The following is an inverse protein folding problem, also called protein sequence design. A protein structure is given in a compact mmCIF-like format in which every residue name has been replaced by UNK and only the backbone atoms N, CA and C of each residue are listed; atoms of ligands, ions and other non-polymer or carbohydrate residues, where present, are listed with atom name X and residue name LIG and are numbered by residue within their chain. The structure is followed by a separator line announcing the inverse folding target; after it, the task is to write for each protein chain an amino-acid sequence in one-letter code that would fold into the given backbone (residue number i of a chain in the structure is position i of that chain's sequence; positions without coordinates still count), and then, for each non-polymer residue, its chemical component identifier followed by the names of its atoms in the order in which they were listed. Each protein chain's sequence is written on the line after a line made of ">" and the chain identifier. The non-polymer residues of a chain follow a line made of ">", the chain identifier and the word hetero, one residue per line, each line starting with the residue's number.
data_IF_741686891287
#
_entry.id   IF_741686891287
#
_cell.length_a   1.000
_cell.length_b   1.000
_cell.length_c   1.000
_cell.angle_alpha   90.00
_cell.angle_beta   90.00
_cell.angle_gamma   90.00
#
_symmetry.space_group_name_H-M   'P 1'
#
loop_
_entity.id
_entity.type
_entity.pdbx_description
1 polymer ?
#
# COMPACT_ATOMS: atom_id res chain seq x y z
N UNK A 1 -4.66 -5.28 -0.98
CA UNK A 1 -3.59 -3.87 -0.73
C UNK A 1 -2.40 -4.56 0.88
N UNK A 2 -1.47 -3.84 0.40
CA UNK A 2 -1.03 -4.63 1.30
C UNK A 2 0.62 -3.51 1.37
N UNK A 3 1.56 -3.77 2.09
CA UNK A 3 2.46 -3.23 2.25
C UNK A 3 4.01 -4.77 2.08
N UNK A 4 4.39 -3.55 1.58
CA UNK A 4 5.76 -4.72 0.71
C UNK A 4 7.17 -4.14 1.36
N UNK A 5 7.90 -5.28 2.35
CA UNK A 5 9.12 -3.86 2.95
C UNK A 5 10.42 -4.96 2.14
N UNK A 6 11.29 -4.30 1.36
CA UNK A 6 12.40 -4.59 0.35
C UNK A 6 12.97 -5.33 1.56
N UNK A 7 13.74 -5.45 2.24
CA UNK A 7 14.59 -5.87 3.55
C UNK A 7 13.87 -7.27 3.96
N UNK A 8 12.73 -7.23 4.19
CA UNK A 8 11.68 -8.19 4.21
C UNK A 8 10.95 -9.29 3.50
N UNK A 9 12.02 -9.34 2.42
CA UNK A 9 11.66 -10.18 1.44
C UNK A 9 10.30 -9.96 0.64
N UNK A 10 9.96 -8.37 0.76
CA UNK A 10 8.62 -8.50 0.22
C UNK A 10 7.02 -8.68 1.71
N UNK A 11 7.86 -9.02 2.48
CA UNK A 11 6.66 -8.66 3.79
C UNK A 11 6.80 -7.71 4.13
N UNK A 12 5.42 -7.65 4.97
CA UNK A 12 3.82 -8.03 5.24
C UNK A 12 3.31 -8.65 4.24
N UNK A 13 3.35 -8.08 2.88
CA UNK A 13 3.13 -8.36 1.85
C UNK A 13 0.98 -8.81 1.96
N UNK A 14 0.50 -9.77 1.52
CA UNK A 14 -0.89 -10.11 1.77
C UNK A 14 -1.38 -10.38 2.99
N UNK A 15 -0.42 -10.42 4.09
CA UNK A 15 -0.36 -10.40 5.29
C UNK A 15 -0.81 -9.38 5.88
N UNK A 16 -0.43 -8.44 5.25
CA UNK A 16 -0.38 -7.13 5.90
C UNK A 16 -1.34 -6.72 7.16
N UNK A 17 -2.49 -6.98 7.02
CA UNK A 17 -3.71 -6.43 8.00
C UNK A 17 -3.74 -7.70 9.37
N UNK A 18 -3.05 -8.65 9.41
CA UNK A 18 -2.37 -9.55 10.07
C UNK A 18 -1.23 -9.74 10.55
N UNK A 19 -0.59 -9.12 9.85
CA UNK A 19 0.91 -9.48 10.55
C UNK A 19 1.97 -10.10 11.83
N UNK A 20 0.89 -9.48 12.66
CA UNK A 20 0.89 -10.21 14.02
C UNK A 20 0.01 -11.33 14.86
N UNK A 21 0.12 -11.62 15.52
CA UNK A 21 -0.20 -12.35 16.28
C UNK A 21 -1.72 -11.71 16.75
N UNK A 22 -1.31 -10.42 17.68
CA UNK A 22 -2.56 -9.73 17.57
C UNK A 22 -3.64 -9.02 16.98
N UNK A 23 -2.67 -8.84 15.46
CA UNK A 23 -3.59 -8.24 14.48
C UNK A 23 -4.20 -6.97 14.54
N UNK A 24 -3.67 -6.09 15.47
CA UNK A 24 -3.91 -4.97 15.58
C UNK A 24 -2.81 -4.02 14.57
N UNK A 25 -2.99 -2.69 14.32
CA UNK A 25 -2.11 -1.61 13.31
C UNK A 25 -0.93 -1.37 14.37
N UNK A 26 -1.16 -1.30 16.06
CA UNK A 26 0.42 -0.93 16.20
C UNK A 26 1.11 -2.26 16.70
N UNK A 27 0.57 -3.47 16.63
CA UNK A 27 1.53 -4.50 16.71
C UNK A 27 1.62 -4.94 15.65
N UNK A 28 0.89 -5.10 14.49
CA UNK A 28 1.99 -5.28 12.95
C UNK A 28 3.16 -4.44 12.83
N UNK A 29 2.60 -3.17 12.96
CA UNK A 29 4.02 -1.74 13.27
C UNK A 29 5.11 -2.14 13.44
N UNK A 30 4.94 -2.68 15.03
CA UNK A 30 6.20 -3.60 15.90
C UNK A 30 7.17 -4.32 15.33
N UNK A 31 6.14 -5.56 14.79
CA UNK A 31 6.94 -6.51 14.38
C UNK A 31 7.11 -6.43 13.13
N UNK A 32 7.16 -4.92 11.99
CA UNK A 32 7.84 -4.95 11.46
C UNK A 32 9.54 -4.20 11.47
N UNK A 33 9.13 -3.15 12.23
CA UNK A 33 10.02 -2.83 12.90
C UNK A 33 10.93 -3.39 14.25
N UNK A 34 10.28 -4.76 14.91
CA UNK A 34 11.39 -5.32 15.04
C UNK A 34 12.20 -6.38 13.80
N UNK A 35 11.41 -6.52 13.19
CA UNK A 35 11.95 -7.60 11.92
C UNK A 35 13.00 -6.72 11.12
N UNK A 36 13.13 -5.35 11.16
CA UNK A 36 14.11 -4.58 10.27
C UNK A 36 15.41 -4.43 11.48
N UNK A 37 15.27 -4.70 12.90
CA UNK A 37 16.59 -4.85 13.49
C UNK A 37 17.14 -3.33 13.23
N UNK A 38 16.40 -2.32 13.17
CA UNK A 38 17.36 -0.90 12.98
C UNK A 38 17.73 -0.45 11.50
N UNK A 39 17.53 -1.53 10.58
CA UNK A 39 18.13 -1.67 9.38
C UNK A 39 16.99 -0.36 8.65
N UNK A 40 17.57 0.47 7.76
CA UNK A 40 16.84 1.11 6.82
C UNK A 40 16.28 0.32 6.01
N UNK A 41 14.92 0.44 5.39
CA UNK A 41 14.21 -0.19 3.78
C UNK A 41 13.44 0.18 3.28
N UNK A 42 13.83 0.54 1.86
CA UNK A 42 12.51 0.82 0.90
C UNK A 42 11.67 0.04 0.94
N UNK A 43 10.53 0.68 1.11
CA UNK A 43 8.96 -0.53 0.78
C UNK A 43 7.95 0.06 -0.21
N UNK A 44 7.10 -0.21 -0.53
CA UNK A 44 5.99 -0.31 -1.47
C UNK A 44 4.94 -0.34 -0.92
N UNK A 45 3.53 0.08 -0.91
CA UNK A 45 2.25 0.26 -0.80
C UNK A 45 1.34 -0.54 -2.31
N UNK A 46 0.82 -1.65 -2.24
CA UNK A 46 0.61 -2.15 -3.41
C UNK A 46 -0.77 -2.60 -3.67
N UNK A 47 -1.56 -2.22 -4.69
CA UNK A 47 -3.25 -2.39 -4.68
C UNK A 47 -3.13 -3.38 -6.01
N UNK A 48 -4.21 -5.03 -6.09
CA UNK A 48 -4.30 -5.13 -7.18
C UNK A 48 -5.83 -5.00 -7.03
N UNK A 49 -6.39 -4.40 -8.03
CA UNK A 49 -8.02 -5.60 -8.46
C UNK A 49 -7.91 -6.26 -9.48
N UNK A 50 -8.94 -7.54 -9.18
CA UNK A 50 -9.36 -8.27 -10.34
C UNK A 50 -10.47 -8.50 -10.49
N UNK A 51 -10.21 -8.40 -12.32
CA UNK A 51 -11.72 -8.81 -12.96
C UNK A 51 -11.78 -9.93 -13.47
N UNK A 52 -12.76 -11.01 -13.03
CA UNK A 52 -13.18 -12.21 -13.74
C UNK A 52 -14.46 -12.26 -14.61
N UNK A 53 -14.10 -12.33 -15.88
CA UNK A 53 -15.38 -12.03 -16.64
C UNK A 53 -16.07 -13.45 -16.94
N UNK A 54 -17.50 -13.19 -17.30
CA UNK A 54 -18.24 -14.64 -17.50
C UNK A 54 -17.47 -16.01 -18.30
N UNK A 55 -16.93 -15.23 -19.26
CA UNK A 55 -15.86 -16.34 -20.15
C UNK A 55 -15.09 -16.82 -19.35
N UNK A 56 -14.53 -16.28 -18.50
CA UNK A 56 -13.09 -16.83 -17.33
C UNK A 56 -12.41 -16.04 -17.67
N UNK A 57 -12.01 -14.78 -18.84
CA UNK A 57 -10.85 -14.44 -18.76
C UNK A 57 -11.08 -13.55 -17.52
N UNK A 58 -9.39 -13.30 -17.44
CA UNK A 58 -8.98 -12.74 -15.96
C UNK A 58 -8.30 -11.26 -16.61
N UNK A 59 -8.40 -10.07 -15.94
CA UNK A 59 -7.88 -8.49 -15.96
C UNK A 59 -7.36 -8.38 -14.83
N UNK A 60 -6.04 -7.63 -14.21
CA UNK A 60 -5.95 -7.31 -12.88
C UNK A 60 -5.03 -6.02 -13.27
N UNK A 61 -5.31 -5.17 -12.24
CA UNK A 61 -4.99 -3.36 -12.37
C UNK A 61 -4.43 -3.28 -10.97
N UNK A 62 -2.72 -2.98 -11.20
CA UNK A 62 -1.85 -3.18 -10.29
C UNK A 62 -1.83 -1.49 -10.19
N UNK A 63 -1.55 -0.92 -9.06
CA UNK A 63 -0.99 0.20 -8.23
C UNK A 63 0.23 -0.13 -7.60
N UNK A 64 1.02 1.14 -7.02
CA UNK A 64 2.05 1.30 -6.42
C UNK A 64 2.47 2.47 -5.94
N UNK A 65 2.62 2.85 -4.63
CA UNK A 65 3.15 4.20 -4.26
C UNK A 65 4.87 3.70 -3.59
N UNK A 66 5.91 4.31 -4.20
CA UNK A 66 6.84 3.89 -3.64
C UNK A 66 7.24 4.53 -2.02
N UNK A 67 8.20 4.01 -0.72
CA UNK A 67 8.38 4.96 0.13
C UNK A 67 9.36 4.39 0.68
N UNK A 68 9.52 4.61 2.58
CA UNK A 68 10.33 3.97 2.62
C UNK A 68 10.13 3.90 4.25
N UNK A 69 10.24 2.61 5.13
CA UNK A 69 10.13 3.01 6.00
C UNK A 69 10.98 3.58 7.66
N UNK A 70 10.73 4.05 8.35
CA UNK A 70 11.29 4.78 9.12
C UNK A 70 10.92 4.29 10.74
N UNK A 71 11.19 4.74 11.82
CA UNK A 71 11.38 3.57 13.22
C UNK A 71 10.72 4.49 14.19
N UNK A 72 10.44 5.79 13.61
CA UNK A 72 9.23 6.79 14.79
C UNK A 72 8.20 6.59 13.81
N UNK A 73 7.10 6.66 14.66
CA UNK A 73 5.52 6.93 14.29
C UNK A 73 5.87 8.27 14.09
N UNK A 74 5.02 8.81 12.85
CA UNK A 74 4.63 10.21 12.59
C UNK A 74 3.42 10.18 12.12
N UNK A 75 2.44 11.22 12.47
CA UNK A 75 1.01 11.37 12.54
C UNK A 75 -0.54 10.66 12.83
N UNK A 76 -1.23 11.12 12.81
CA UNK A 76 -2.44 10.74 13.33
C UNK A 76 -3.06 10.19 12.27
N UNK A 77 -3.10 10.73 10.93
CA UNK A 77 -4.37 10.38 9.88
C UNK A 77 -3.62 8.79 9.31
N UNK A 78 -4.87 8.15 8.14
CA UNK A 78 -4.97 7.18 8.30
C UNK A 78 -4.82 5.91 8.78
N UNK A 79 -4.70 4.85 8.42
CA UNK A 79 -4.53 3.76 9.11
C UNK A 79 -3.36 2.62 8.69
N UNK A 80 -3.42 1.08 9.72
CA UNK A 80 -2.63 0.49 9.46
C UNK A 80 -1.15 0.98 9.60
N UNK A 81 -0.09 0.50 8.16
CA UNK A 81 1.54 1.37 8.54
C UNK A 81 1.65 2.68 7.98
N UNK A 82 0.35 3.47 8.26
CA UNK A 82 0.85 4.59 7.37
C UNK A 82 1.84 5.46 8.52
N UNK A 83 1.78 5.54 9.69
CA UNK A 83 2.49 6.05 10.77
C UNK A 83 4.28 5.96 9.94
N UNK A 84 4.70 4.81 9.69
CA UNK A 84 6.06 4.19 9.14
C UNK A 84 6.38 4.49 8.02
N UNK A 85 5.29 5.13 6.96
CA UNK A 85 5.64 4.93 5.66
C UNK A 85 5.85 6.51 5.04
N UNK A 86 7.18 6.57 4.98
CA UNK A 86 7.63 7.21 4.83
C UNK A 86 7.99 7.72 3.15
N UNK A 87 7.33 9.18 2.50
CA UNK A 87 7.19 9.33 1.00
C UNK A 87 8.40 10.47 0.98
N UNK A 88 9.60 10.12 0.99
CA UNK A 88 10.96 11.05 0.63
C UNK A 88 10.22 12.43 -0.22
N UNK A 89 9.67 12.50 -1.14
CA UNK A 89 9.75 13.60 -2.21
C UNK A 89 8.02 14.76 -1.09
N UNK A 90 7.67 14.13 -0.46
CA UNK A 90 6.88 15.21 0.35
C UNK A 90 7.21 14.96 2.11
N UNK A 91 8.39 14.37 2.33
CA UNK A 91 9.15 14.92 3.67
C UNK A 91 8.22 14.31 4.49
N UNK A 92 7.32 13.33 4.14
CA UNK A 92 5.90 13.29 5.45
C UNK A 92 6.02 11.62 4.87
N UNK A 93 5.38 11.25 6.32
CA UNK A 93 4.71 10.08 6.34
C UNK A 93 3.02 9.77 5.50
N UNK A 94 2.61 8.69 5.40
CA UNK A 94 1.29 8.63 5.16
C UNK A 94 0.37 9.37 5.81
N UNK A 95 0.47 8.85 7.03
CA UNK A 95 -0.13 9.37 8.84
C UNK A 95 -0.12 11.30 8.73
N UNK A 96 0.78 11.67 8.23
CA UNK A 96 1.09 12.99 7.88
C UNK A 96 0.41 13.84 6.73
N UNK A 97 -0.04 12.83 5.90
CA UNK A 97 -0.91 13.64 4.80
C UNK A 97 -2.24 13.92 4.69
N UNK A 98 -2.79 15.07 4.56
CA UNK A 98 -4.10 15.32 4.13
C UNK A 98 -4.87 13.96 3.77
N UNK A 99 -5.91 13.53 3.92
CA UNK A 99 -7.03 12.79 2.72
C UNK A 99 -6.39 12.71 1.16
N UNK A 100 -6.88 14.40 0.90
CA UNK A 100 -6.36 14.85 -0.73
C UNK A 100 -5.32 14.73 -0.88
N UNK A 101 -4.60 14.54 0.03
CA UNK A 101 -2.36 14.49 -0.35
C UNK A 101 -2.51 12.77 -0.99
N UNK A 102 -2.87 12.30 0.37
CA UNK A 102 -2.51 10.80 0.28
C UNK A 102 -3.29 10.01 -0.77
N UNK A 103 -4.47 10.56 -1.42
CA UNK A 103 -5.08 10.00 -2.56
C UNK A 103 -4.34 10.79 -3.78
N UNK A 104 -3.67 11.60 -4.03
CA UNK A 104 -3.07 12.06 -5.29
C UNK A 104 -1.97 11.12 -5.44
N UNK A 105 -1.34 10.24 -4.96
CA UNK A 105 -0.38 9.23 -4.64
C UNK A 105 -0.36 8.17 -4.08
N UNK A 106 -2.07 7.49 -3.84
CA UNK A 106 -2.45 5.99 -3.57
C UNK A 106 -2.66 5.11 -4.60
N UNK A 107 -1.68 4.12 -4.24
CA UNK A 107 -1.80 3.17 -4.84
C UNK A 107 -3.11 2.48 -5.28
N UNK A 108 -3.95 2.81 -4.50
CA UNK A 108 -5.53 2.34 -4.33
C UNK A 108 -6.35 3.26 -5.84
N UNK A 109 -5.80 4.49 -5.74
CA UNK A 109 -6.43 5.20 -6.71
C UNK A 109 -5.74 4.78 -8.24
N UNK A 110 -4.50 4.52 -7.94
CA UNK A 110 -3.75 4.07 -9.49
C UNK A 110 -4.50 2.66 -9.75
N UNK A 111 -4.61 1.62 -9.18
CA UNK A 111 -5.59 0.73 -9.52
C UNK A 111 -6.97 0.68 -10.14
N UNK A 112 -7.67 1.87 -9.27
CA UNK A 112 -8.83 2.27 -9.21
C UNK A 112 -9.13 2.62 -10.78
N UNK A 113 -8.42 3.80 -11.25
CA UNK A 113 -8.11 4.46 -12.61
C UNK A 113 -7.67 3.40 -13.87
N UNK A 114 -6.74 2.58 -13.54
CA UNK A 114 -6.49 1.31 -14.36
C UNK A 114 -7.55 0.99 -14.59
N UNK A 115 -8.58 0.32 -13.49
CA UNK A 115 -9.58 -0.07 -13.59
C UNK A 115 -10.75 0.22 -14.44
N UNK A 116 -11.19 1.53 -14.04
CA UNK A 116 -12.10 2.53 -14.74
C UNK A 116 -11.73 2.79 -15.76
N UNK A 117 -10.31 3.14 -16.44
CA UNK A 117 -10.27 3.59 -18.03
C UNK A 117 -10.11 1.72 -18.89
N UNK A 118 -10.11 1.18 -18.25
CA UNK A 118 -10.42 -0.48 -19.33
C UNK A 118 -11.92 -0.49 -19.22
N UNK A 119 -13.01 -0.28 -18.07
CA UNK A 119 -14.33 -0.51 -18.20
C UNK A 119 -14.59 0.34 -19.45
N UNK A 120 -14.10 1.61 -19.56
CA UNK A 120 -14.54 2.87 -20.50
C UNK A 120 -14.47 2.39 -22.08
N UNK A 121 -12.59 1.77 -21.91
CA UNK A 121 -12.35 0.89 -23.46
C UNK A 121 -13.18 0.10 -24.05
N UNK A 122 -13.70 -1.36 -22.98
CA UNK A 122 -14.92 -2.22 -23.43
C UNK A 122 -16.25 -1.68 -24.05
N UNK A 123 -16.44 -0.66 -22.92
CA UNK A 123 -17.92 0.05 -23.50
C UNK A 123 -17.58 0.94 -24.82
N UNK A 124 -16.50 1.29 -25.34
CA UNK A 124 -16.31 1.84 -26.61
C UNK A 124 -16.16 1.66 -28.20
N UNK A 125 -16.09 -0.48 -27.49
CA UNK A 125 -15.60 -0.85 -28.56
C UNK A 125 -17.08 -1.92 -29.28
N UNK A 126 -17.97 -1.39 -28.64
CA UNK A 126 -19.63 -1.66 -28.62
C UNK A 126 -19.97 -1.00 -30.17
#
# INVERSE_FOLDING_TARGET
>A
SGLSVELLDGKPGVYSARYSKEQTDEKNIEKVLMELNGKKSKAKFVSVIALVKPDGTEHTFRGECHGEIIFEKRGNNGFGYDPIFYVPTLNKTFAELTPEQKNSISHRKQSLEKFSQFLKEENNEN
#
